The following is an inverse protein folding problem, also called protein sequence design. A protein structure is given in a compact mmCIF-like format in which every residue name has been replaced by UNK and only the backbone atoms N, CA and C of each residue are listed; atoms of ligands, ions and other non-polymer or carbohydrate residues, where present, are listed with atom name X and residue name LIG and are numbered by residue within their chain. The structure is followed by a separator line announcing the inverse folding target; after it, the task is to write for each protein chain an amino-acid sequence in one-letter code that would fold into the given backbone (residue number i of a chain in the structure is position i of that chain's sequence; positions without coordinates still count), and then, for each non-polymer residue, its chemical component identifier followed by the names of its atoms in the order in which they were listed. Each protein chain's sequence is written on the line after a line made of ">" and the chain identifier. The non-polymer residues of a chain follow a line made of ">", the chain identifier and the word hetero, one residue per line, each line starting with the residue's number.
data_IF_391438238564
#
_entry.id   IF_391438238564
#
_cell.length_a   1.000
_cell.length_b   1.000
_cell.length_c   1.000
_cell.angle_alpha   90.00
_cell.angle_beta   90.00
_cell.angle_gamma   90.00
#
_symmetry.space_group_name_H-M   'P 1'
#
loop_
_entity.id
_entity.type
_entity.pdbx_description
1 polymer ?
#
# COMPACT_ATOMS: atom_id res chain seq x y z
N UNK A 1 -71.59 -26.85 15.37
CA UNK A 1 -71.64 -26.22 14.08
C UNK A 1 -70.23 -25.20 14.39
N UNK A 2 -68.99 -25.78 12.99
CA UNK A 2 -67.82 -24.99 13.83
C UNK A 2 -67.77 -23.54 13.47
N UNK A 3 -66.89 -22.94 14.51
CA UNK A 3 -66.35 -21.68 14.51
C UNK A 3 -65.21 -21.49 13.53
N UNK A 4 -65.02 -20.95 12.65
CA UNK A 4 -63.30 -20.76 11.98
C UNK A 4 -62.55 -19.77 12.63
N UNK A 5 -61.73 -20.14 13.08
CA UNK A 5 -60.35 -19.62 13.39
C UNK A 5 -59.37 -19.01 12.06
N UNK A 6 -59.35 -17.43 12.80
CA UNK A 6 -58.51 -16.95 11.54
C UNK A 6 -57.40 -15.96 12.06
N UNK A 7 -56.39 -17.20 10.91
CA UNK A 7 -54.96 -16.91 11.27
C UNK A 7 -54.72 -15.26 11.09
N UNK A 8 -53.53 -15.04 11.67
CA UNK A 8 -52.67 -14.31 11.89
C UNK A 8 -51.42 -14.61 10.87
N UNK A 9 -51.43 -13.76 9.70
CA UNK A 9 -50.24 -14.07 8.80
C UNK A 9 -49.35 -13.12 9.47
N UNK A 10 -47.91 -13.52 9.71
CA UNK A 10 -46.50 -13.15 10.16
C UNK A 10 -45.58 -12.89 8.79
N UNK A 11 -46.08 -11.40 8.12
CA UNK A 11 -44.94 -11.32 7.39
C UNK A 11 -43.54 -11.46 8.04
N UNK A 12 -42.71 -12.41 7.86
CA UNK A 12 -41.29 -12.19 7.74
C UNK A 12 -40.64 -11.95 6.60
N UNK A 13 -39.84 -10.47 7.33
CA UNK A 13 -39.43 -9.32 6.47
C UNK A 13 -37.78 -9.87 6.01
N UNK A 14 -37.16 -10.48 5.19
CA UNK A 14 -36.44 -10.83 5.01
C UNK A 14 -34.95 -9.48 4.58
N UNK A 15 -34.45 -8.97 5.43
CA UNK A 15 -33.39 -8.45 5.81
C UNK A 15 -32.49 -8.46 4.67
N UNK A 16 -32.44 -8.58 3.43
CA UNK A 16 -31.28 -9.08 2.22
C UNK A 16 -30.08 -7.95 2.93
N UNK A 17 -29.35 -8.38 3.48
CA UNK A 17 -27.73 -8.38 3.90
C UNK A 17 -27.07 -8.23 2.99
N UNK A 18 -27.48 -7.42 2.06
CA UNK A 18 -26.10 -7.27 0.89
C UNK A 18 -24.74 -7.26 1.36
N UNK A 19 -24.15 -8.16 1.61
CA UNK A 19 -22.42 -8.56 1.61
C UNK A 19 -22.10 -7.65 0.82
N UNK A 20 -21.19 -6.14 0.95
CA UNK A 20 -20.46 -5.94 -0.15
C UNK A 20 -19.27 -6.39 0.25
N UNK A 21 -18.78 -7.00 -1.29
CA UNK A 21 -17.56 -7.48 -1.07
C UNK A 21 -16.58 -6.40 -1.24
N UNK A 22 -15.60 -6.08 -0.57
CA UNK A 22 -14.85 -4.88 -0.61
C UNK A 22 -13.95 -5.66 -1.35
N UNK A 23 -14.05 -5.12 -2.75
CA UNK A 23 -13.21 -5.20 -4.18
C UNK A 23 -11.82 -4.59 -2.99
N UNK A 24 -10.60 -4.92 -3.21
CA UNK A 24 -9.49 -4.53 -3.12
C UNK A 24 -9.37 -3.20 -4.41
N UNK A 25 -9.14 -2.23 -3.60
CA UNK A 25 -9.89 -0.30 -3.91
C UNK A 25 -8.62 -0.33 -4.94
N UNK A 26 -8.34 -0.63 -6.42
CA UNK A 26 -7.27 -0.09 -7.09
C UNK A 26 -7.84 1.17 -8.15
N UNK A 27 -6.86 1.62 -8.60
CA UNK A 27 -7.27 2.95 -9.39
C UNK A 27 -7.90 2.48 -10.77
N UNK A 28 -8.92 3.93 -10.70
CA UNK A 28 -9.67 3.14 -11.86
C UNK A 28 -9.70 3.04 -13.19
N UNK A 29 -10.15 1.54 -13.93
CA UNK A 29 -9.85 1.06 -15.15
C UNK A 29 -8.97 2.35 -16.37
N UNK A 30 -7.75 2.03 -16.62
CA UNK A 30 -7.28 3.18 -17.58
C UNK A 30 -6.89 4.42 -16.91
N UNK A 31 -6.53 4.43 -15.96
CA UNK A 31 -6.43 5.92 -14.96
C UNK A 31 -4.87 6.28 -15.38
N UNK A 32 -3.60 5.37 -15.21
CA UNK A 32 -2.73 5.29 -15.59
C UNK A 32 -2.59 4.79 -17.31
N UNK A 33 -3.07 5.10 -17.97
CA UNK A 33 -2.77 4.03 -19.81
C UNK A 33 -1.60 5.14 -20.16
N UNK A 34 -2.11 6.16 -20.04
CA UNK A 34 -0.69 7.28 -20.46
C UNK A 34 0.34 7.23 -20.30
N UNK A 35 0.69 6.66 -18.55
CA UNK A 35 1.81 6.97 -17.95
C UNK A 35 3.04 5.72 -18.84
N UNK A 36 4.32 6.50 -19.01
CA UNK A 36 5.36 5.93 -19.60
C UNK A 36 6.42 5.57 -18.32
N UNK A 37 6.52 4.83 -18.00
CA UNK A 37 7.52 3.80 -17.30
C UNK A 37 8.79 3.69 -17.56
N UNK A 38 8.81 3.61 -18.74
CA UNK A 38 10.49 3.16 -20.45
C UNK A 38 11.72 3.91 -19.22
N UNK A 39 11.41 5.00 -18.93
CA UNK A 39 12.61 6.12 -18.02
C UNK A 39 12.20 6.66 -17.41
N UNK A 40 13.24 7.59 -16.33
CA UNK A 40 12.69 8.27 -14.86
C UNK A 40 12.52 9.60 -15.90
N UNK A 41 12.97 10.26 -16.87
CA UNK A 41 12.39 11.20 -17.50
C UNK A 41 11.15 11.50 -18.16
N UNK A 42 10.85 10.26 -18.86
CA UNK A 42 9.77 9.88 -19.73
C UNK A 42 8.23 9.62 -18.05
N UNK A 43 8.78 8.99 -17.04
CA UNK A 43 7.77 8.96 -15.94
C UNK A 43 7.56 9.90 -15.51
N UNK A 44 8.27 10.53 -15.05
CA UNK A 44 7.93 12.26 -14.33
C UNK A 44 7.09 13.16 -15.16
N UNK A 45 7.36 13.40 -16.50
CA UNK A 45 6.69 13.69 -17.57
C UNK A 45 5.36 13.26 -17.74
N UNK A 46 5.03 12.05 -18.02
CA UNK A 46 3.85 11.40 -18.29
C UNK A 46 2.82 11.70 -17.05
N UNK A 47 3.73 11.13 -15.55
CA UNK A 47 3.21 10.78 -14.39
C UNK A 47 2.53 12.09 -14.35
N UNK A 48 3.11 13.14 -14.11
CA UNK A 48 2.52 14.51 -14.23
C UNK A 48 1.28 14.93 -14.55
N UNK A 49 1.53 14.81 -16.14
CA UNK A 49 0.23 15.13 -16.93
C UNK A 49 -0.91 14.23 -16.37
N UNK A 50 -0.96 12.75 -15.51
CA UNK A 50 -2.15 12.19 -15.32
C UNK A 50 -2.29 12.74 -14.09
N UNK A 51 -1.86 13.26 -13.03
CA UNK A 51 -2.11 13.46 -11.52
C UNK A 51 -2.10 15.22 -11.27
N UNK A 52 -1.67 15.98 -12.38
CA UNK A 52 -2.38 17.39 -12.20
C UNK A 52 -3.82 17.55 -11.90
N UNK A 53 -3.67 19.06 -11.57
CA UNK A 53 -5.15 19.57 -11.86
C UNK A 53 -6.30 18.93 -11.07
N UNK A 54 -5.42 18.81 -9.75
CA UNK A 54 -6.87 18.09 -8.66
C UNK A 54 -7.73 19.35 -8.35
N UNK A 55 -8.64 18.72 -8.07
CA UNK A 55 -9.93 19.65 -7.70
C UNK A 55 -9.96 20.61 -6.46
N UNK A 56 -9.65 21.29 -6.48
CA UNK A 56 -9.76 22.05 -4.98
C UNK A 56 -11.10 22.02 -4.60
N UNK A 57 -10.99 22.04 -2.56
CA UNK A 57 -11.99 22.14 -1.98
C UNK A 57 -11.42 23.19 -0.70
N UNK A 58 -12.29 23.95 -0.44
CA UNK A 58 -11.57 25.08 0.56
C UNK A 58 -11.03 23.87 1.64
N UNK A 59 -10.17 25.40 2.41
CA UNK A 59 -9.57 24.87 3.74
C UNK A 59 -9.91 24.49 4.56
N UNK A 60 -11.39 25.28 5.37
CA UNK A 60 -12.68 25.49 6.07
C UNK A 60 -13.41 26.13 5.35
N UNK A 61 -15.17 25.09 5.48
CA UNK A 61 -16.29 26.16 4.75
C UNK A 61 -17.67 25.05 5.41
N UNK A 62 -18.43 25.86 5.57
CA UNK A 62 -19.96 24.93 5.67
C UNK A 62 -20.26 24.20 4.54
N UNK A 63 -19.91 23.95 3.43
CA UNK A 63 -19.93 23.04 2.88
C UNK A 63 -18.84 22.01 2.76
N UNK A 64 -18.82 20.75 1.74
CA UNK A 64 -17.57 20.18 1.62
C UNK A 64 -16.28 20.93 1.48
N UNK A 65 -15.03 20.65 2.52
CA UNK A 65 -14.17 21.43 2.86
C UNK A 65 -13.40 19.93 3.02
N UNK A 66 -12.05 20.43 3.18
CA UNK A 66 -10.70 19.41 3.80
C UNK A 66 -10.95 18.61 4.78
N UNK A 67 -11.76 19.03 6.02
CA UNK A 67 -12.24 18.38 6.91
C UNK A 67 -13.22 16.95 6.65
N UNK A 68 -13.47 17.47 5.71
CA UNK A 68 -15.05 16.34 5.48
C UNK A 68 -14.04 14.77 4.60
N UNK A 69 -13.21 15.48 3.58
CA UNK A 69 -12.37 14.52 2.93
C UNK A 69 -11.61 13.97 4.02
N UNK A 70 -10.51 14.60 5.02
CA UNK A 70 -9.78 13.61 5.50
C UNK A 70 -10.29 12.88 6.76
N UNK A 71 -12.08 13.34 7.36
CA UNK A 71 -12.31 12.13 8.13
C UNK A 71 -12.80 10.85 7.61
N UNK A 72 -13.38 11.07 5.78
CA UNK A 72 -13.36 10.40 5.59
C UNK A 72 -12.08 9.09 5.19
N UNK A 73 -11.37 9.68 4.72
CA UNK A 73 -9.78 9.59 4.09
C UNK A 73 -9.14 8.58 5.02
N UNK A 74 -9.00 9.06 6.36
CA UNK A 74 -7.98 8.82 7.41
C UNK A 74 -9.04 8.23 8.71
N UNK A 75 -9.78 7.61 8.33
CA UNK A 75 -11.20 6.74 9.29
C UNK A 75 -10.38 5.86 9.85
N UNK A 76 -10.73 5.65 11.55
CA UNK A 76 -10.01 4.38 11.95
C UNK A 76 -10.92 3.28 11.69
N UNK A 77 -9.96 2.31 11.13
CA UNK A 77 -10.81 0.90 10.19
C UNK A 77 -11.45 0.20 11.46
N UNK A 78 -11.31 0.40 12.83
CA UNK A 78 -11.71 -0.50 13.67
C UNK A 78 -13.20 0.39 14.27
N UNK A 79 -13.27 1.68 13.43
CA UNK A 79 -15.07 2.61 13.86
C UNK A 79 -14.68 3.27 12.97
N UNK A 80 -15.85 3.48 11.99
CA UNK A 80 -16.52 4.18 11.48
C UNK A 80 -16.57 5.85 11.88
N UNK A 81 -17.14 6.26 12.91
CA UNK A 81 -17.13 7.58 14.05
C UNK A 81 -16.35 8.08 13.87
N UNK A 82 -14.93 7.37 13.81
CA UNK A 82 -13.23 8.18 14.43
C UNK A 82 -12.66 7.86 13.60
N UNK A 83 -11.35 9.36 13.44
CA UNK A 83 -10.08 9.32 12.70
C UNK A 83 -9.16 8.05 13.39
N UNK A 84 -8.11 8.30 12.69
CA UNK A 84 -6.54 7.65 13.41
C UNK A 84 -5.77 8.34 12.95
N UNK A 85 -5.17 9.29 14.18
CA UNK A 85 -3.99 10.13 14.34
C UNK A 85 -2.86 9.55 13.97
N UNK A 86 -1.87 9.95 12.90
CA UNK A 86 -1.16 10.09 12.20
C UNK A 86 0.32 9.66 13.13
N UNK A 87 0.21 10.54 13.93
CA UNK A 87 1.49 10.49 14.24
C UNK A 87 1.37 9.91 16.00
N UNK A 88 0.24 9.57 16.77
CA UNK A 88 0.28 9.58 17.95
C UNK A 88 -0.75 7.84 17.99
N UNK A 89 -1.06 7.59 16.55
CA UNK A 89 -2.12 6.22 16.34
C UNK A 89 -3.05 6.02 17.52
N UNK A 90 -3.74 7.23 17.56
CA UNK A 90 -4.78 7.25 18.63
C UNK A 90 -5.79 7.86 18.06
N UNK A 91 -7.01 7.11 18.30
CA UNK A 91 -8.69 7.19 17.38
C UNK A 91 -9.09 8.41 18.28
N UNK A 92 -9.56 9.35 17.40
CA UNK A 92 -10.10 10.26 18.16
C UNK A 92 -12.03 10.47 17.33
N UNK A 93 -12.87 10.64 17.87
CA UNK A 93 -13.94 11.08 17.65
C UNK A 93 -13.79 12.19 16.34
N UNK A 94 -14.83 11.97 15.16
CA UNK A 94 -14.76 12.87 13.89
C UNK A 94 -15.91 14.01 14.89
N UNK A 95 -15.37 15.21 14.39
CA UNK A 95 -15.43 16.42 15.04
C UNK A 95 -15.68 17.57 13.92
N UNK A 96 -15.45 17.56 12.91
CA UNK A 96 -15.09 18.41 11.64
C UNK A 96 -13.92 19.63 11.97
N UNK A 97 -14.03 20.72 11.96
CA UNK A 97 -13.22 21.63 11.90
C UNK A 97 -13.72 22.77 13.49
N UNK A 98 -11.74 23.15 13.70
CA UNK A 98 -11.83 23.68 14.85
C UNK A 98 -12.40 23.04 16.40
N UNK A 99 -11.65 21.61 16.53
CA UNK A 99 -12.11 20.86 18.07
C UNK A 99 -10.59 20.78 18.28
N UNK A 100 -10.52 20.52 19.60
CA UNK A 100 -9.68 20.57 20.68
C UNK A 100 -8.39 18.88 20.76
N UNK A 101 -8.62 18.49 20.01
CA UNK A 101 -7.95 17.07 19.67
C UNK A 101 -6.93 16.89 18.83
N UNK A 102 -7.69 16.87 17.56
CA UNK A 102 -6.94 17.09 16.06
C UNK A 102 -6.54 18.11 15.48
N UNK A 103 -5.63 18.57 14.66
CA UNK A 103 -5.70 19.42 13.65
C UNK A 103 -4.99 18.65 12.25
N UNK A 104 -4.93 19.48 11.06
CA UNK A 104 -4.57 19.26 10.03
C UNK A 104 -3.09 19.53 9.85
N UNK A 105 -2.25 18.49 9.66
CA UNK A 105 -0.74 18.11 9.72
C UNK A 105 -0.43 18.85 8.40
N UNK A 106 -0.15 19.81 8.25
CA UNK A 106 0.88 19.94 6.39
C UNK A 106 1.96 19.38 6.33
N UNK A 107 2.07 17.99 6.23
CA UNK A 107 3.32 17.52 6.06
C UNK A 107 4.41 17.29 5.19
N UNK A 108 4.25 18.41 3.72
CA UNK A 108 5.06 19.32 3.55
C UNK A 108 4.76 20.66 4.39
N UNK A 109 5.45 20.88 4.98
CA UNK A 109 5.22 22.24 6.23
C UNK A 109 4.76 23.55 4.93
N UNK A 110 3.78 24.00 5.18
CA UNK A 110 3.04 25.14 4.44
C UNK A 110 4.36 26.26 4.35
N UNK A 111 5.38 26.09 5.76
CA UNK A 111 5.74 27.34 5.74
C UNK A 111 6.65 27.49 4.13
N UNK A 112 7.22 26.34 4.09
CA UNK A 112 8.29 25.92 2.89
C UNK A 112 7.53 26.08 1.72
N UNK A 113 7.29 27.24 1.09
CA UNK A 113 6.60 27.74 0.02
C UNK A 113 5.42 27.79 -0.48
N UNK A 114 4.45 28.04 0.73
CA UNK A 114 3.06 27.81 0.36
C UNK A 114 2.27 28.52 1.35
N UNK A 115 2.66 29.09 2.59
CA UNK A 115 2.15 29.72 3.75
C UNK A 115 0.62 30.04 3.73
N UNK A 116 0.56 30.62 2.65
CA UNK A 116 -0.96 31.77 2.77
C UNK A 116 -2.27 31.02 1.87
N UNK A 117 -2.86 30.69 2.76
CA UNK A 117 -3.98 30.40 1.91
C UNK A 117 -4.89 30.87 1.14
N UNK A 118 -5.84 31.00 0.02
CA UNK A 118 -5.79 31.89 -1.28
C UNK A 118 -6.16 30.96 -1.75
N UNK A 119 -7.42 31.67 -2.52
CA UNK A 119 -8.10 30.41 -3.47
C UNK A 119 -7.52 30.36 -4.94
N UNK A 120 -5.75 30.78 -5.17
CA UNK A 120 -5.27 30.29 -6.37
C UNK A 120 -4.37 29.13 -5.55
N UNK A 121 -4.08 29.02 -4.24
CA UNK A 121 -3.21 28.18 -3.84
C UNK A 121 -3.52 26.91 -3.52
N UNK A 122 -3.19 26.09 -4.31
CA UNK A 122 -4.03 24.11 -4.60
C UNK A 122 -3.32 23.68 -3.59
N UNK A 123 -1.69 23.54 -3.38
CA UNK A 123 -1.03 22.52 -2.64
C UNK A 123 -1.44 22.69 -1.33
N UNK A 124 -2.08 23.82 -0.37
CA UNK A 124 -2.92 24.42 0.65
C UNK A 124 -3.44 23.42 1.11
N UNK A 125 -3.95 23.11 0.21
CA UNK A 125 -5.78 22.11 0.52
C UNK A 125 -5.95 20.58 -0.18
N UNK A 126 -4.43 20.40 -0.48
CA UNK A 126 -4.21 19.01 -1.15
C UNK A 126 -4.33 17.86 -0.38
N UNK A 127 -5.45 16.99 -0.18
CA UNK A 127 -6.01 16.39 0.91
C UNK A 127 -4.59 14.84 0.69
N UNK A 128 -4.25 14.72 -0.17
CA UNK A 128 -2.58 13.69 -0.67
C UNK A 128 -2.03 14.06 0.42
N UNK A 129 -1.42 15.09 1.23
CA UNK A 129 -0.73 15.59 1.67
C UNK A 129 -0.99 16.31 3.61
N UNK A 130 -2.35 16.33 3.46
CA UNK A 130 -2.87 17.01 4.68
C UNK A 130 -3.46 15.30 5.16
N UNK A 131 -2.93 15.66 7.02
CA UNK A 131 -3.30 14.50 7.49
C UNK A 131 -3.89 15.34 8.99
N UNK A 132 -4.78 14.03 9.76
CA UNK A 132 -5.57 14.92 11.02
C UNK A 132 -4.34 14.28 12.18
N UNK A 133 -4.24 15.23 12.85
CA UNK A 133 -3.32 14.82 13.98
C UNK A 133 -3.22 15.52 15.06
N UNK A 134 -2.92 14.90 16.39
CA UNK A 134 -2.85 15.22 17.65
C UNK A 134 -2.28 16.58 17.57
N UNK A 135 -2.77 17.78 18.03
CA UNK A 135 -2.63 19.48 17.98
C UNK A 135 -1.28 19.21 18.58
N UNK A 136 -0.64 18.75 19.71
CA UNK A 136 0.40 18.94 20.55
C UNK A 136 1.57 18.19 19.82
N UNK A 137 1.36 17.19 18.71
CA UNK A 137 2.52 16.16 18.30
C UNK A 137 2.39 17.26 17.09
N UNK A 138 1.74 17.62 16.34
CA UNK A 138 1.74 18.66 15.03
C UNK A 138 2.26 19.85 15.16
N UNK A 139 2.01 20.58 16.73
CA UNK A 139 2.92 21.47 17.21
C UNK A 139 4.27 21.13 17.41
N UNK A 140 4.42 19.78 18.00
CA UNK A 140 6.19 19.09 18.47
C UNK A 140 6.75 19.40 17.22
N UNK A 141 6.00 18.68 16.11
CA UNK A 141 6.45 18.76 14.70
C UNK A 141 7.09 20.05 13.76
N UNK A 142 6.18 20.91 14.20
CA UNK A 142 6.58 22.35 13.75
C UNK A 142 6.55 22.38 12.37
N UNK A 143 7.66 22.95 11.54
CA UNK A 143 8.30 22.54 10.21
C UNK A 143 9.81 21.75 10.40
N UNK A 144 9.70 20.80 11.06
CA UNK A 144 11.07 20.20 10.90
C UNK A 144 11.35 19.11 9.76
N UNK A 145 12.11 19.09 8.82
CA UNK A 145 12.70 18.16 8.23
C UNK A 145 12.21 16.79 8.80
N UNK A 146 11.86 15.68 7.79
CA UNK A 146 11.73 14.42 8.40
C UNK A 146 13.61 13.85 8.02
N UNK A 147 14.00 13.37 9.30
CA UNK A 147 15.19 12.86 9.63
C UNK A 147 14.87 11.83 10.33
N UNK A 148 16.05 10.74 10.44
CA UNK A 148 16.32 9.71 10.85
C UNK A 148 16.65 10.22 12.41
N UNK A 149 16.23 9.63 13.75
CA UNK A 149 16.54 10.32 14.93
C UNK A 149 17.98 9.09 15.46
N UNK A 150 18.18 9.29 16.55
CA UNK A 150 18.94 8.71 17.49
C UNK A 150 18.45 8.78 18.94
N UNK A 151 19.24 7.62 19.32
CA UNK A 151 18.80 7.13 20.87
C UNK A 151 18.51 8.01 22.03
N UNK A 152 19.90 9.66 21.75
CA UNK A 152 19.01 10.72 23.04
C UNK A 152 18.20 11.59 22.61
N UNK A 153 17.69 11.73 20.84
CA UNK A 153 16.48 12.39 21.03
C UNK A 153 15.07 12.17 21.73
N UNK A 154 13.99 13.31 22.01
CA UNK A 154 13.31 13.32 22.35
C UNK A 154 12.13 12.65 21.94
N UNK A 155 11.57 11.82 23.18
CA UNK A 155 10.69 10.76 22.33
C UNK A 155 9.80 11.40 22.50
N UNK A 156 8.50 11.01 21.44
CA UNK A 156 6.87 10.92 20.93
C UNK A 156 5.97 10.01 20.86
N UNK A 157 5.51 9.76 22.13
CA UNK A 157 5.06 7.79 22.28
C UNK A 157 3.85 7.98 21.24
N UNK A 158 3.11 6.62 20.48
CA UNK A 158 2.10 6.13 20.20
C UNK A 158 1.57 5.36 21.22
N UNK A 159 -0.24 5.52 20.77
CA UNK A 159 -0.69 4.61 21.86
C UNK A 159 -1.05 3.29 20.50
N UNK A 160 -0.95 2.04 21.36
CA UNK A 160 -1.31 1.21 21.04
C UNK A 160 -2.84 0.71 20.42
N UNK A 161 -2.73 0.48 18.96
CA UNK A 161 -4.23 1.00 18.36
C UNK A 161 -3.80 -0.20 17.03
N UNK A 162 -4.91 -1.04 16.80
CA UNK A 162 -4.76 -1.96 15.84
C UNK A 162 -4.07 -2.83 15.55
N UNK A 163 -3.07 -3.35 16.80
CA UNK A 163 -1.79 -4.10 16.80
C UNK A 163 -0.48 -3.51 16.33
N UNK A 164 -0.74 -2.01 16.59
CA UNK A 164 0.59 -1.58 16.34
C UNK A 164 0.61 -0.18 17.00
N UNK A 165 1.84 0.32 17.29
CA UNK A 165 2.15 1.59 18.08
C UNK A 165 2.48 0.74 19.54
N UNK A 166 2.39 1.78 20.38
CA UNK A 166 2.58 2.27 22.03
C UNK A 166 3.82 2.22 22.00
N UNK A 167 3.96 3.08 23.19
CA UNK A 167 5.31 3.32 23.96
C UNK A 167 5.97 2.34 24.51
N UNK A 168 7.33 2.87 25.00
CA UNK A 168 8.29 1.56 25.58
C UNK A 168 9.25 1.07 24.39
N UNK A 169 10.05 0.08 24.28
CA UNK A 169 11.04 -0.91 23.73
C UNK A 169 12.22 -0.51 23.78
N UNK A 170 12.84 1.04 23.97
CA UNK A 170 13.96 1.81 23.90
C UNK A 170 13.88 2.35 22.30
N UNK A 171 14.80 2.96 22.12
CA UNK A 171 15.36 3.38 20.63
C UNK A 171 15.40 2.25 19.67
N UNK A 172 14.74 2.68 18.33
CA UNK A 172 13.44 3.29 18.05
C UNK A 172 12.29 2.82 18.56
N UNK A 173 11.89 1.93 18.99
CA UNK A 173 11.10 1.56 19.38
C UNK A 173 9.87 1.56 18.37
N UNK A 174 8.09 1.55 18.99
CA UNK A 174 7.33 2.31 17.95
C UNK A 174 6.64 3.85 18.38
N UNK A 175 7.61 4.82 18.42
CA UNK A 175 7.75 6.03 18.45
C UNK A 175 8.21 7.21 17.33
N UNK A 176 7.53 7.81 17.73
CA UNK A 176 7.99 8.92 16.80
C UNK A 176 9.33 9.76 17.81
N UNK A 177 9.97 10.14 17.27
CA UNK A 177 11.06 11.09 17.81
C UNK A 177 11.53 12.39 17.25
N UNK A 178 12.26 13.66 17.67
CA UNK A 178 12.05 14.87 17.63
C UNK A 178 13.29 15.56 18.29
N UNK A 179 13.89 16.20 17.69
CA UNK A 179 15.60 16.89 18.00
C UNK A 179 15.08 18.40 16.86
N UNK A 180 16.24 19.44 18.02
CA UNK A 180 16.27 20.48 17.26
C UNK A 180 15.42 21.41 17.25
N UNK A 181 15.63 22.28 16.18
CA UNK A 181 14.00 23.31 15.57
C UNK A 181 13.91 23.69 14.53
N UNK A 182 12.94 24.01 13.77
CA UNK A 182 13.10 24.70 12.61
C UNK A 182 13.92 23.55 11.92
N UNK A 183 13.82 24.14 10.15
CA UNK A 183 15.21 23.24 9.53
C UNK A 183 16.33 22.58 10.12
N UNK A 184 16.85 22.97 11.15
CA UNK A 184 18.08 22.48 11.82
C UNK A 184 17.68 21.29 12.58
N UNK A 185 16.32 21.01 13.23
CA UNK A 185 15.54 20.12 13.85
C UNK A 185 15.06 19.01 12.96
N UNK A 186 14.62 17.71 13.72
CA UNK A 186 14.17 16.71 12.71
C UNK A 186 13.24 16.24 13.38
N UNK A 187 12.21 15.33 12.58
CA UNK A 187 10.77 14.35 12.99
C UNK A 187 11.49 12.86 12.44
N UNK A 188 11.35 12.08 13.45
CA UNK A 188 11.67 10.71 12.69
C UNK A 188 9.68 9.88 13.37
N UNK A 189 9.02 9.33 12.12
CA UNK A 189 7.78 8.98 11.66
C UNK A 189 7.79 7.67 12.58
N UNK A 190 7.16 7.55 13.28
CA UNK A 190 7.16 5.98 13.83
C UNK A 190 6.69 4.90 12.77
N UNK A 191 7.65 3.65 12.87
CA UNK A 191 7.37 2.59 11.91
C UNK A 191 7.09 2.51 10.90
N UNK A 192 5.18 2.37 11.15
CA UNK A 192 4.03 2.14 10.14
C UNK A 192 3.28 3.07 10.03
N UNK A 193 3.85 3.98 9.80
CA UNK A 193 3.76 5.53 9.17
C UNK A 193 4.53 6.32 8.06
N UNK A 194 6.01 5.79 7.95
CA UNK A 194 7.25 6.45 7.66
C UNK A 194 6.82 6.32 5.98
N UNK A 195 6.13 5.36 5.38
CA UNK A 195 6.11 5.72 4.08
C UNK A 195 4.59 6.27 3.62
N UNK A 196 3.46 6.44 4.54
CA UNK A 196 2.66 7.48 4.29
C UNK A 196 3.41 8.48 3.89
N UNK A 197 4.45 8.92 5.38
CA UNK A 197 4.78 10.48 4.87
C UNK A 197 5.90 10.55 3.76
N UNK A 198 6.28 9.18 3.66
CA UNK A 198 7.45 9.17 2.48
C UNK A 198 6.17 9.67 0.90
N UNK A 199 5.64 8.65 0.43
CA UNK A 199 4.80 8.92 -0.50
C UNK A 199 3.93 9.83 -0.71
N UNK A 200 3.57 10.65 0.27
CA UNK A 200 2.47 12.21 0.74
C UNK A 200 3.73 12.91 -0.14
N UNK A 201 4.67 12.87 0.45
CA UNK A 201 6.00 13.95 0.02
C UNK A 201 6.60 13.63 -1.36
N UNK A 202 6.99 12.52 -2.29
CA UNK A 202 7.45 12.13 -3.03
C UNK A 202 6.30 12.51 -4.27
N UNK A 203 4.63 12.54 -4.17
CA UNK A 203 3.53 12.66 -4.51
C UNK A 203 3.50 14.37 -4.97
N UNK A 204 3.49 15.28 -3.68
CA UNK A 204 3.86 16.74 -4.08
C UNK A 204 5.26 16.95 -5.29
N UNK A 205 6.60 16.40 -5.31
CA UNK A 205 7.63 16.22 -6.09
C UNK A 205 7.01 16.27 -7.32
N UNK A 206 6.26 15.45 -8.04
CA UNK A 206 6.05 14.84 -9.32
C UNK A 206 4.61 16.13 -9.21
N UNK A 207 3.82 16.34 -8.32
CA UNK A 207 2.44 16.69 -8.53
C UNK A 207 2.89 18.41 -9.02
N UNK A 208 3.27 18.45 -8.54
CA UNK A 208 3.61 20.36 -8.55
C UNK A 208 4.80 20.29 -9.03
N UNK A 209 4.94 20.45 -10.38
CA UNK A 209 6.28 20.83 -11.14
C UNK A 209 6.22 22.11 -11.80
N UNK A 210 5.59 23.25 -11.36
CA UNK A 210 5.27 24.40 -12.05
C UNK A 210 4.38 24.45 -12.57
N UNK A 211 4.31 25.37 -13.46
CA UNK A 211 3.42 25.69 -14.57
C UNK A 211 1.66 26.75 -14.58
N UNK A 212 0.54 25.96 -15.10
CA UNK A 212 -0.44 26.60 -14.88
C UNK A 212 -1.27 25.60 -14.98
N UNK A 213 -2.20 25.45 -13.55
CA UNK A 213 -3.64 24.67 -14.04
C UNK A 213 -4.15 24.54 -15.34
N UNK A 214 -4.55 23.82 -15.97
CA UNK A 214 -5.01 23.34 -16.99
C UNK A 214 -6.04 24.03 -17.01
N UNK A 215 -7.22 23.79 -16.15
CA UNK A 215 -8.44 24.46 -15.95
C UNK A 215 -8.78 25.67 -15.59
N UNK A 216 -8.33 25.89 -14.43
CA UNK A 216 -8.00 27.61 -13.92
C UNK A 216 -7.22 28.42 -14.30
N UNK A 217 -6.02 27.84 -15.21
CA UNK A 217 -5.19 29.53 -15.78
C UNK A 217 -4.25 29.68 -14.39
N UNK A 218 -4.44 29.34 -12.87
CA UNK A 218 -3.79 29.85 -12.04
C UNK A 218 -2.58 29.08 -12.12
N UNK A 219 -1.41 29.67 -11.73
CA UNK A 219 -0.07 29.61 -11.86
C UNK A 219 0.06 28.21 -10.39
N UNK A 220 0.77 27.59 -10.93
CA UNK A 220 1.17 26.65 -9.93
C UNK A 220 2.50 26.16 -9.17
N UNK A 221 3.27 26.80 -7.81
CA UNK A 221 4.63 26.29 -7.77
C UNK A 221 5.36 25.06 -8.11
N UNK A 222 6.34 25.19 -8.06
CA UNK A 222 7.39 23.55 -8.54
C UNK A 222 8.32 23.19 -7.04
N UNK A 223 7.88 22.14 -5.98
CA UNK A 223 7.55 21.62 -4.91
C UNK A 223 8.85 20.69 -5.26
N UNK A 224 10.06 20.68 -4.63
CA UNK A 224 10.97 19.89 -5.33
C UNK A 224 11.82 19.60 -3.47
N UNK A 225 12.02 17.82 -3.69
CA UNK A 225 12.30 17.85 -2.64
C UNK A 225 14.04 17.50 -2.73
N UNK A 226 14.96 17.77 -1.97
CA UNK A 226 16.21 17.93 -2.41
C UNK A 226 16.88 17.50 -0.14
N UNK A 227 18.32 16.84 -0.55
CA UNK A 227 18.89 16.59 0.65
C UNK A 227 19.48 17.81 1.32
N UNK A 228 19.64 18.61 -0.12
CA UNK A 228 20.16 20.37 0.30
C UNK A 228 19.26 21.20 1.48
N UNK A 229 19.47 20.88 2.74
CA UNK A 229 19.24 21.53 3.90
C UNK A 229 19.04 23.51 3.56
N UNK A 230 20.09 23.66 3.11
CA UNK A 230 20.38 25.24 2.20
C UNK A 230 19.18 25.54 1.68
N UNK A 231 18.47 24.56 0.76
CA UNK A 231 17.46 25.30 -0.19
C UNK A 231 16.20 24.70 0.89
N UNK A 232 16.21 23.66 1.50
CA UNK A 232 15.18 23.69 2.44
C UNK A 232 14.44 24.78 3.45
N UNK A 233 16.12 25.23 4.07
CA UNK A 233 16.17 26.76 5.09
C UNK A 233 15.56 27.76 3.59
N UNK A 234 16.00 28.10 2.99
CA UNK A 234 15.50 29.31 2.03
C UNK A 234 13.91 29.51 1.35
N UNK A 235 13.61 27.90 1.25
CA UNK A 235 12.34 28.10 1.01
C UNK A 235 11.27 28.96 2.11
N UNK A 236 11.70 29.08 3.22
CA UNK A 236 10.72 29.83 4.88
C UNK A 236 10.35 31.18 4.88
N UNK A 237 9.95 31.68 3.46
CA UNK A 237 9.97 32.95 2.95
C UNK A 237 9.14 33.68 3.92
N UNK A 238 7.97 33.03 4.18
CA UNK A 238 6.88 33.35 4.79
C UNK A 238 6.04 33.88 3.54
N UNK A 239 5.99 33.33 2.31
CA UNK A 239 5.46 34.14 1.38
C UNK A 239 5.22 33.07 -0.03
N UNK A 240 4.10 32.58 -0.48
CA UNK A 240 4.07 31.65 -1.20
C UNK A 240 5.06 32.29 -2.61
N UNK A 241 5.57 30.91 -2.70
CA UNK A 241 6.72 31.40 -3.75
C UNK A 241 7.03 30.41 -4.79
N UNK A 242 7.08 30.52 -6.37
CA UNK A 242 7.34 29.98 -7.15
C UNK A 242 7.69 28.52 -7.35
N UNK A 243 9.35 28.42 -6.44
CA UNK A 243 9.83 27.40 -6.28
C UNK A 243 10.40 26.94 -4.97
N UNK A 244 9.89 26.19 -4.31
CA UNK A 244 10.27 25.72 -3.10
C UNK A 244 11.07 24.10 -2.94
N UNK A 245 11.42 24.10 -1.82
CA UNK A 245 12.34 22.78 -1.30
C UNK A 245 11.73 22.30 0.12
N UNK A 246 11.67 21.09 0.11
CA UNK A 246 11.29 20.34 1.62
C UNK A 246 12.15 19.13 1.23
N UNK A 247 12.19 18.06 2.46
CA UNK A 247 12.62 17.05 3.10
C UNK A 247 14.11 16.01 2.33
N UNK A 248 14.56 15.45 3.19
CA UNK A 248 15.57 14.84 2.53
C UNK A 248 15.75 13.74 2.07
N UNK A 249 15.52 13.80 0.61
CA UNK A 249 15.06 13.16 -0.04
C UNK A 249 15.72 11.73 -0.23
N UNK A 250 16.96 11.62 0.49
CA UNK A 250 17.59 10.22 0.93
C UNK A 250 16.74 9.45 1.70
N UNK A 251 16.10 10.44 2.98
CA UNK A 251 15.55 9.39 4.06
C UNK A 251 14.21 8.99 3.56
N UNK A 252 13.36 10.04 2.90
CA UNK A 252 11.97 9.73 2.35
C UNK A 252 12.54 8.57 1.31
N UNK A 253 13.24 8.25 0.40
CA UNK A 253 13.20 7.17 -0.58
C UNK A 253 13.76 5.78 0.47
N UNK A 254 14.40 5.92 1.54
CA UNK A 254 14.71 4.73 2.58
C UNK A 254 13.21 4.62 3.50
N UNK A 255 12.60 5.18 3.81
CA UNK A 255 11.18 5.29 4.65
C UNK A 255 10.29 4.61 3.69
N UNK A 256 10.19 4.67 2.32
CA UNK A 256 9.57 4.55 1.60
C UNK A 256 9.64 2.88 1.13
N UNK A 257 11.18 2.43 1.13
CA UNK A 257 11.34 1.15 1.31
C UNK A 257 10.97 0.37 1.74
N UNK A 258 11.10 1.19 3.65
CA UNK A 258 11.07 0.49 4.61
C UNK A 258 9.53 0.09 5.08
N UNK A 259 8.72 0.99 4.73
CA UNK A 259 7.27 0.80 5.21
C UNK A 259 6.48 0.87 3.91
N UNK A 260 5.80 -0.67 3.27
CA UNK A 260 5.41 -0.88 2.15
C UNK A 260 3.85 -0.22 2.38
N UNK A 261 3.42 0.07 0.91
CA UNK A 261 2.07 0.26 1.08
C UNK A 261 0.65 -0.43 1.47
N UNK A 262 0.26 0.29 2.43
CA UNK A 262 -0.94 -0.82 2.96
C UNK A 262 -2.05 -0.66 2.48
N UNK A 263 -3.10 -1.17 3.11
CA UNK A 263 -4.49 -1.05 3.16
C UNK A 263 -5.40 0.06 3.32
N UNK A 264 -5.30 0.69 4.23
CA UNK A 264 -5.16 1.84 5.28
C UNK A 264 -4.81 2.74 3.84
N UNK A 265 -3.59 3.15 3.74
CA UNK A 265 -3.21 3.91 2.71
C UNK A 265 -4.33 4.25 1.11
N UNK A 266 -4.35 2.71 0.51
CA UNK A 266 -5.17 2.61 -0.64
C UNK A 266 -6.49 3.00 -0.17
N UNK A 267 -7.41 2.91 0.43
CA UNK A 267 -8.66 3.34 0.85
C UNK A 267 -8.74 5.00 1.35
N UNK A 268 -7.02 5.62 1.55
CA UNK A 268 -6.99 6.82 2.03
C UNK A 268 -7.42 7.47 0.46
N UNK A 269 -6.69 6.95 -0.70
CA UNK A 269 -6.01 7.46 -1.68
C UNK A 269 -7.91 7.25 -2.91
N UNK A 270 -8.00 5.97 -2.20
CA UNK A 270 -9.87 6.36 -3.37
C UNK A 270 -10.88 7.24 -2.48
N UNK A 271 -10.42 7.52 -1.31
CA UNK A 271 -11.33 8.57 -1.13
C UNK A 271 -11.12 9.88 -1.48
N UNK A 272 -9.78 9.91 -1.17
CA UNK A 272 -9.33 11.81 -1.56
C UNK A 272 -9.77 11.61 -3.35
N UNK A 273 -9.85 10.74 -4.07
CA UNK A 273 -9.26 10.29 -5.49
C UNK A 273 -11.08 10.62 -6.08
N UNK A 274 -12.31 10.37 -4.95
CA UNK A 274 -13.49 10.33 -5.23
C UNK A 274 -13.65 12.31 -4.84
N UNK A 275 -13.19 12.59 -4.61
CA UNK A 275 -13.57 14.05 -4.60
C UNK A 275 -11.94 14.88 -5.11
N UNK A 276 -11.05 14.88 -4.78
CA UNK A 276 -10.10 16.05 -5.98
C UNK A 276 -9.66 15.12 -7.20
N UNK A 277 -10.00 13.93 -7.60
CA UNK A 277 -10.05 13.84 -9.29
C UNK A 277 -8.47 13.21 -9.46
N UNK A 278 -7.62 13.35 -8.93
CA UNK A 278 -6.18 13.39 -8.78
C UNK A 278 -6.21 12.02 -7.54
N UNK A 279 -4.74 10.84 -8.05
CA UNK A 279 -4.55 9.87 -6.99
C UNK A 279 -2.85 10.12 -6.74
N UNK A 280 -2.84 9.60 -5.68
CA UNK A 280 -0.63 9.34 -5.26
C UNK A 280 -0.81 8.39 -6.21
N UNK A 281 -0.02 8.71 -6.74
CA UNK A 281 0.35 7.47 -7.76
C UNK A 281 1.33 6.47 -6.85
N UNK A 282 2.19 6.85 -6.05
CA UNK A 282 2.91 6.16 -5.19
C UNK A 282 2.42 4.90 -4.46
N UNK A 283 1.04 4.95 -4.02
CA UNK A 283 0.21 4.22 -3.10
C UNK A 283 -0.39 3.07 -4.04
N UNK A 284 -0.52 3.58 -5.88
CA UNK A 284 -1.22 2.86 -6.54
C UNK A 284 0.27 2.13 -7.06
N UNK A 285 0.95 2.17 -7.50
CA UNK A 285 2.47 1.86 -8.24
C UNK A 285 3.95 2.19 -7.57
N UNK A 286 3.74 1.76 -6.00
CA UNK A 286 5.02 2.34 -5.39
C UNK A 286 6.57 1.39 -6.00
N UNK A 287 6.81 0.93 -7.14
CA UNK A 287 7.69 0.96 -7.74
C UNK A 287 8.19 1.61 -8.83
N UNK A 288 7.23 2.68 -9.08
CA UNK A 288 7.51 3.95 -9.56
C UNK A 288 8.73 5.21 -9.22
N UNK A 289 8.70 5.25 -7.46
CA UNK A 289 9.36 6.00 -6.98
C UNK A 289 11.04 5.06 -7.56
N UNK A 290 11.19 4.25 -7.32
CA UNK A 290 12.57 3.22 -7.78
C UNK A 290 13.09 3.39 -8.94
N UNK A 291 12.37 3.99 -10.03
CA UNK A 291 12.56 3.93 -12.04
C UNK A 291 12.80 5.76 -11.63
N UNK A 292 12.17 6.47 -10.80
CA UNK A 292 12.32 7.97 -10.99
C UNK A 292 13.58 8.45 -10.21
N UNK A 293 13.74 7.89 -8.90
CA UNK A 293 15.07 8.14 -8.29
C UNK A 293 16.49 7.56 -8.47
N UNK A 294 16.14 6.27 -8.87
CA UNK A 294 16.95 5.46 -8.55
C UNK A 294 17.58 4.97 -10.24
N UNK A 295 16.59 5.09 -11.31
CA UNK A 295 16.98 5.36 -12.57
C UNK A 295 16.69 3.59 -13.29
N UNK A 296 15.91 2.72 -11.94
CA UNK A 296 15.25 1.56 -12.20
C UNK A 296 13.95 1.52 -12.97
N UNK A 297 14.14 1.58 -14.27
CA UNK A 297 13.25 1.72 -15.04
C UNK A 297 12.26 0.46 -16.07
N UNK A 298 11.04 0.53 -16.17
CA UNK A 298 10.18 -0.93 -16.54
C UNK A 298 9.74 -1.84 -14.95
N UNK A 299 8.44 -2.64 -16.06
CA UNK A 299 8.19 -3.57 -14.36
C UNK A 299 9.62 -3.68 -14.13
N UNK A 300 9.83 -4.38 -12.55
CA UNK A 300 11.30 -5.20 -12.34
C UNK A 300 10.74 -6.38 -12.47
N UNK A 301 12.08 -6.77 -13.64
CA UNK A 301 12.17 -7.84 -14.36
C UNK A 301 10.90 -8.90 -13.80
N UNK A 302 10.10 -9.16 -14.33
CA UNK A 302 8.71 -10.00 -13.44
C UNK A 302 9.16 -11.14 -12.71
N UNK A 303 8.53 -11.03 -12.00
CA UNK A 303 8.26 -12.02 -11.16
C UNK A 303 6.51 -12.63 -11.84
N UNK A 304 6.57 -13.25 -13.07
CA UNK A 304 5.96 -13.77 -13.91
C UNK A 304 5.14 -14.90 -13.61
N UNK A 305 3.51 -14.79 -13.35
CA UNK A 305 3.21 -16.26 -13.41
C UNK A 305 3.19 -17.19 -14.27
N UNK A 306 3.53 -18.36 -14.16
CA UNK A 306 3.57 -19.19 -15.41
C UNK A 306 3.12 -20.54 -15.09
N UNK A 307 2.98 -21.26 -15.92
CA UNK A 307 2.42 -22.48 -15.32
C UNK A 307 0.88 -22.33 -14.36
N UNK A 308 -0.14 -21.89 -15.23
CA UNK A 308 -1.55 -21.32 -13.99
C UNK A 308 -1.95 -22.57 -13.62
N UNK A 309 -1.43 -23.54 -14.13
CA UNK A 309 -2.12 -25.85 -12.89
C UNK A 309 -3.19 -25.33 -12.68
N UNK A 310 -4.26 -24.73 -13.94
CA UNK A 310 -5.41 -24.69 -13.77
C UNK A 310 -6.39 -25.93 -14.87
N UNK A 311 -5.52 -26.63 -15.87
CA UNK A 311 -6.08 -28.09 -16.32
C UNK A 311 -6.13 -27.14 -18.06
N UNK A 312 -5.71 -25.26 -18.13
CA UNK A 312 -5.43 -25.42 -19.56
C UNK A 312 -4.43 -25.39 -20.10
N UNK A 313 -3.49 -26.03 -19.69
CA UNK A 313 -2.17 -26.82 -20.33
C UNK A 313 -2.72 -28.05 -19.84
N UNK A 314 -1.52 -28.94 -18.89
CA UNK A 314 -2.00 -29.58 -18.54
C UNK A 314 -3.27 -30.11 -17.48
N UNK A 315 -4.10 -31.31 -18.34
CA UNK A 315 -5.18 -31.62 -17.77
C UNK A 315 -4.66 -31.92 -16.12
N UNK A 316 -6.05 -30.86 -15.10
CA UNK A 316 -5.92 -31.56 -14.01
C UNK A 316 -6.72 -33.00 -13.43
N UNK A 317 -5.97 -33.81 -12.87
CA UNK A 317 -6.13 -34.71 -12.01
C UNK A 317 -7.52 -35.03 -11.72
N UNK A 318 -8.30 -35.86 -12.27
CA UNK A 318 -9.44 -36.67 -11.80
C UNK A 318 -10.57 -35.63 -12.59
N UNK A 319 -9.78 -34.74 -13.38
CA UNK A 319 -10.80 -33.85 -14.04
C UNK A 319 -11.39 -32.41 -13.18
N UNK A 320 -10.56 -32.16 -12.32
CA UNK A 320 -10.88 -30.93 -11.47
C UNK A 320 -10.29 -30.17 -11.73
N UNK A 321 -10.67 -29.38 -12.93
CA UNK A 321 -10.34 -28.23 -13.27
C UNK A 321 -10.55 -26.77 -12.70
N UNK A 322 -9.30 -25.90 -12.23
CA UNK A 322 -9.54 -24.57 -11.77
C UNK A 322 -10.10 -23.85 -12.30
N UNK A 323 -10.12 -22.67 -12.01
CA UNK A 323 -10.13 -21.57 -12.90
C UNK A 323 -9.50 -20.73 -13.43
N UNK A 324 -9.38 -19.86 -14.53
CA UNK A 324 -7.74 -19.62 -15.14
C UNK A 324 -6.70 -18.76 -13.91
N UNK A 325 -5.90 -19.43 -13.57
CA UNK A 325 -4.60 -18.78 -13.11
C UNK A 325 -4.63 -19.51 -11.29
N UNK A 326 -5.27 -20.19 -11.39
CA UNK A 326 -5.31 -20.62 -9.79
C UNK A 326 -5.21 -22.35 -9.17
N UNK A 327 -4.32 -22.62 -10.11
CA UNK A 327 -4.45 -24.42 -9.73
C UNK A 327 -5.87 -24.72 -10.06
N UNK A 328 -5.67 -26.18 -9.90
CA UNK A 328 -6.60 -26.90 -9.70
C UNK A 328 -7.63 -27.14 -8.66
N UNK A 329 -8.73 -27.24 -9.06
CA UNK A 329 -9.59 -26.93 -7.98
C UNK A 329 -9.26 -27.84 -6.29
N UNK A 330 -10.10 -27.40 -5.45
CA UNK A 330 -9.66 -28.05 -3.84
C UNK A 330 -11.24 -28.47 -3.40
N UNK A 331 -11.20 -29.01 -2.36
CA UNK A 331 -12.05 -29.62 -1.64
C UNK A 331 -13.47 -28.56 -1.15
N UNK A 332 -12.43 -27.02 -0.48
CA UNK A 332 -13.24 -26.05 0.08
C UNK A 332 -13.44 -24.85 -0.95
N UNK A 333 -12.56 -24.31 -1.74
CA UNK A 333 -12.72 -23.67 -2.52
C UNK A 333 -12.66 -24.29 -4.32
N UNK A 334 -13.61 -24.50 -5.38
CA UNK A 334 -14.01 -24.78 -6.35
C UNK A 334 -13.54 -23.79 -7.31
N UNK A 335 -12.20 -22.93 -7.26
CA UNK A 335 -11.52 -22.24 -8.08
C UNK A 335 -10.14 -22.76 -8.27
N UNK A 336 -9.64 -23.11 -7.33
CA UNK A 336 -8.14 -23.40 -6.86
C UNK A 336 -7.37 -22.76 -5.93
N UNK A 337 -6.07 -23.24 -5.98
CA UNK A 337 -5.30 -21.68 -5.41
C UNK A 337 -4.63 -20.56 -5.78
N UNK A 338 -4.62 -19.38 -5.35
CA UNK A 338 -3.37 -18.71 -6.08
C UNK A 338 -2.22 -18.23 -5.24
N UNK A 339 -1.05 -18.71 -5.87
CA UNK A 339 0.09 -17.50 -5.09
C UNK A 339 0.23 -16.48 -6.01
N UNK A 340 1.00 -15.40 -5.46
CA UNK A 340 1.01 -14.31 -5.86
C UNK A 340 2.35 -13.46 -5.15
N UNK A 341 2.93 -12.52 -5.85
CA UNK A 341 4.07 -11.96 -5.30
C UNK A 341 4.33 -10.72 -5.01
N UNK A 342 4.81 -10.23 -4.05
CA UNK A 342 4.80 -8.27 -3.55
C UNK A 342 6.21 -8.45 -3.11
N UNK A 343 6.13 -7.14 -3.05
CA UNK A 343 7.99 -6.50 -3.01
C UNK A 343 8.71 -6.62 -4.37
N UNK A 344 9.93 -6.60 -3.96
CA UNK A 344 10.75 -6.57 -5.46
C UNK A 344 11.58 -7.97 -5.68
N UNK A 345 12.31 -8.29 -6.93
CA UNK A 345 13.17 -9.23 -7.24
C UNK A 345 14.70 -9.12 -6.59
N UNK A 346 14.96 -7.79 -6.10
CA UNK A 346 16.42 -7.77 -5.36
C UNK A 346 16.86 -8.17 -4.19
N UNK A 347 17.78 -8.82 -4.50
CA UNK A 347 18.64 -9.71 -3.09
C UNK A 347 19.15 -8.84 -1.92
N UNK A 348 19.19 -7.06 -2.24
CA UNK A 348 19.59 -6.11 -1.58
C UNK A 348 18.51 -5.95 -0.93
N UNK A 349 17.37 -5.82 -1.45
CA UNK A 349 15.90 -5.47 -0.50
C UNK A 349 15.50 -6.60 0.00
N UNK A 350 15.80 -7.84 -0.35
CA UNK A 350 15.38 -9.04 0.10
C UNK A 350 13.62 -8.97 0.40
N UNK A 351 12.82 -7.67 -0.23
CA UNK A 351 11.30 -7.81 0.67
C UNK A 351 10.45 -8.23 0.05
N UNK A 352 10.53 -9.54 -1.25
CA UNK A 352 10.07 -10.60 -1.64
C UNK A 352 9.16 -11.27 -1.02
N UNK A 353 8.04 -11.50 -0.84
CA UNK A 353 7.29 -11.89 -0.49
C UNK A 353 6.10 -12.77 -1.37
N UNK A 354 5.64 -13.97 -0.88
CA UNK A 354 4.99 -14.72 -1.43
C UNK A 354 3.64 -14.61 -0.71
N UNK A 355 2.71 -14.32 -1.64
CA UNK A 355 1.42 -14.51 -0.99
C UNK A 355 0.24 -15.63 -1.66
N UNK A 356 -1.03 -16.36 -0.50
CA UNK A 356 -1.41 -17.00 -1.22
C UNK A 356 -2.78 -16.72 -1.16
N UNK A 357 -3.96 -17.08 -1.81
CA UNK A 357 -5.27 -17.11 -1.58
C UNK A 357 -6.06 -17.98 -2.13
N UNK A 358 -6.69 -18.61 -1.35
CA UNK A 358 -7.56 -20.00 -1.48
C UNK A 358 -7.87 -21.28 -1.80
N UNK A 359 -6.49 -21.46 -0.56
CA UNK A 359 -5.97 -22.84 -0.62
C UNK A 359 -6.91 -23.27 0.79
N UNK A 360 -7.27 -24.53 1.20
CA UNK A 360 -8.05 -24.59 1.85
C UNK A 360 -7.74 -24.43 3.80
N UNK A 361 -8.48 -23.85 4.36
CA UNK A 361 -8.33 -22.91 5.61
C UNK A 361 -7.99 -23.79 6.78
N UNK A 362 -7.38 -22.86 7.48
CA UNK A 362 -6.61 -23.88 8.25
C UNK A 362 -6.28 -24.87 8.27
N UNK A 363 -5.41 -25.44 7.05
CA UNK A 363 -4.70 -26.18 7.05
C UNK A 363 -3.43 -25.53 6.54
N UNK A 364 -2.16 -26.68 7.10
CA UNK A 364 -0.73 -26.36 6.81
C UNK A 364 -0.15 -26.28 5.48
N UNK A 365 0.67 -25.60 4.58
CA UNK A 365 1.15 -25.64 3.70
C UNK A 365 2.84 -25.38 3.44
N UNK A 366 3.35 -25.43 2.86
CA UNK A 366 4.42 -25.36 1.98
C UNK A 366 4.81 -24.21 1.05
N UNK A 367 5.90 -23.26 1.29
CA UNK A 367 6.06 -22.43 0.25
C UNK A 367 7.81 -23.45 -0.21
N UNK A 368 7.83 -23.22 -1.32
CA UNK A 368 8.90 -23.89 -2.03
C UNK A 368 9.35 -23.48 -3.84
N UNK A 369 10.61 -23.97 -3.72
CA UNK A 369 11.45 -22.93 -4.67
C UNK A 369 12.05 -24.02 -5.45
N UNK A 370 12.33 -23.48 -6.82
CA UNK A 370 12.74 -25.02 -7.57
C UNK A 370 13.63 -24.24 -8.66
N UNK A 371 14.40 -24.99 -9.82
CA UNK A 371 15.49 -23.82 -10.51
C UNK A 371 14.83 -23.82 -12.20
N UNK A 372 13.80 -24.77 -12.37
CA UNK A 372 13.74 -25.39 -13.34
C UNK A 372 11.79 -25.14 -13.76
N UNK A 373 10.97 -25.11 -14.27
CA UNK A 373 9.43 -25.01 -14.62
C UNK A 373 9.78 -26.75 -15.17
N UNK A 374 8.42 -27.43 -14.44
CA UNK A 374 8.47 -28.70 -14.86
C UNK A 374 7.65 -28.32 -16.18
N UNK A 375 7.73 -29.30 -17.46
CA UNK A 375 6.79 -29.79 -18.78
C UNK A 375 6.78 -28.91 -19.75
N UNK A 376 7.89 -27.89 -19.53
CA UNK A 376 8.04 -26.65 -20.67
C UNK A 376 7.04 -25.43 -19.70
N UNK A 377 6.55 -25.28 -18.73
CA UNK A 377 5.58 -24.57 -17.89
C UNK A 377 4.20 -24.80 -17.79
N UNK A 378 4.36 -26.12 -18.29
CA UNK A 378 2.41 -26.13 -18.04
C UNK A 378 2.36 -28.03 -17.35
N UNK A 379 3.45 -27.56 -16.35
CA UNK A 379 2.96 -28.81 -14.82
C UNK A 379 3.11 -30.17 -15.60
N UNK A 380 3.22 -31.27 -14.11
CA UNK A 380 2.96 -32.37 -14.47
C UNK A 380 2.03 -32.93 -13.70
N UNK A 381 0.79 -33.97 -13.23
CA UNK A 381 0.42 -34.28 -12.33
C UNK A 381 0.83 -34.61 -10.76
N UNK A 382 0.26 -34.15 -9.95
CA UNK A 382 0.64 -34.04 -8.50
C UNK A 382 0.08 -33.94 -7.45
N UNK A 383 -0.86 -34.94 -6.95
CA UNK A 383 -1.63 -35.01 -6.02
C UNK A 383 -3.12 -35.10 -6.40
N UNK A 384 -4.08 -34.10 -6.21
CA UNK A 384 -5.37 -33.04 -7.10
C UNK A 384 -4.62 -32.11 -7.70
N UNK A 385 -3.59 -31.90 -7.49
CA UNK A 385 -3.55 -30.80 -8.34
C UNK A 385 -1.94 -30.68 -9.65
N UNK A 386 -1.19 -29.70 -9.94
CA UNK A 386 -0.27 -29.59 -11.07
C UNK A 386 1.34 -29.08 -10.48
N UNK A 387 1.98 -30.11 -10.41
CA UNK A 387 3.13 -29.51 -9.98
C UNK A 387 3.50 -28.58 -11.09
N UNK A 388 4.44 -27.60 -10.95
CA UNK A 388 4.85 -26.21 -12.08
C UNK A 388 6.11 -26.17 -11.86
N UNK A 389 7.07 -26.68 -10.76
CA UNK A 389 8.23 -26.15 -10.40
C UNK A 389 9.21 -27.34 -9.49
N UNK A 390 10.11 -27.21 -10.88
CA UNK A 390 11.09 -28.64 -10.34
C UNK A 390 12.20 -28.40 -10.51
N UNK A 391 13.47 -29.09 -11.25
CA UNK A 391 14.92 -29.33 -10.51
C UNK A 391 15.43 -29.53 -9.51
N UNK A 392 15.95 -28.60 -8.93
CA UNK A 392 16.53 -28.57 -7.72
C UNK A 392 15.92 -27.72 -6.80
N UNK A 393 15.25 -29.05 -5.69
CA UNK A 393 13.96 -28.20 -5.25
C UNK A 393 14.13 -27.87 -3.84
N UNK A 394 13.57 -26.76 -3.22
CA UNK A 394 14.03 -26.19 -1.67
C UNK A 394 13.04 -25.58 -1.04
N UNK A 395 12.73 -26.05 0.28
CA UNK A 395 12.03 -25.72 0.89
C UNK A 395 11.88 -24.76 1.93
N UNK A 396 11.08 -23.52 1.50
CA UNK A 396 11.57 -21.70 2.02
C UNK A 396 11.02 -22.20 3.17
N UNK A 397 9.64 -22.29 3.67
CA UNK A 397 8.43 -21.98 4.73
C UNK A 397 7.73 -22.74 4.84
N UNK A 398 6.91 -23.75 5.61
CA UNK A 398 5.88 -23.93 6.37
C UNK A 398 4.94 -22.85 6.60
N UNK A 399 3.84 -22.82 6.27
CA UNK A 399 2.67 -21.44 7.00
C UNK A 399 1.31 -22.51 6.71
N UNK A 400 0.45 -21.33 8.05
CA UNK A 400 -1.01 -22.20 8.22
C UNK A 400 -1.73 -20.97 7.63
N UNK A 401 -2.45 -21.10 6.74
CA UNK A 401 -3.58 -20.78 5.89
C UNK A 401 -4.53 -19.94 7.01
N UNK A 402 -5.15 -19.32 6.90
CA UNK A 402 -5.95 -18.73 7.94
C UNK A 402 -7.19 -19.17 7.54
N UNK A 403 -8.53 -18.27 8.13
CA UNK A 403 -9.85 -18.96 8.19
C UNK A 403 -10.33 -18.81 6.87
N UNK A 404 -9.75 -17.79 5.75
CA UNK A 404 -9.98 -17.45 4.06
C UNK A 404 -9.51 -18.10 3.60
N UNK A 405 -8.33 -19.30 3.73
CA UNK A 405 -7.60 -19.78 2.90
C UNK A 405 -6.22 -19.81 2.48
N UNK A 406 -5.60 -18.19 3.15
CA UNK A 406 -5.10 -17.46 2.83
C UNK A 406 -3.27 -17.14 3.78
N UNK A 407 -2.38 -17.23 3.05
CA UNK A 407 -1.16 -17.22 4.14
C UNK A 407 -0.09 -16.42 3.46
N UNK A 408 1.04 -16.08 3.77
CA UNK A 408 1.99 -15.99 3.28
C UNK A 408 3.78 -16.08 3.88
N UNK A 409 4.64 -15.62 2.98
CA UNK A 409 6.02 -15.72 3.66
C UNK A 409 6.07 -14.72 4.38
N UNK A 410 7.04 -15.30 5.51
CA UNK A 410 7.69 -14.10 6.43
C UNK A 410 9.14 -14.21 6.50
N UNK A 411 9.42 -15.11 5.47
CA UNK A 411 11.35 -15.28 4.88
C UNK A 411 11.20 -14.72 4.51
N UNK A 412 12.70 -13.80 3.78
CA UNK A 412 13.41 -13.25 3.16
C UNK A 412 13.83 -14.57 2.15
N UNK A 413 12.72 -14.93 1.18
CA UNK A 413 12.65 -15.82 -0.01
C UNK A 413 14.07 -16.07 -0.72
N UNK A 414 14.51 -14.75 -1.11
CA UNK A 414 15.44 -14.67 -1.98
C UNK A 414 16.99 -15.27 -1.93
N UNK A 415 17.13 -15.11 0.10
CA UNK A 415 18.13 -15.27 0.47
C UNK A 415 17.54 -17.08 1.24
N UNK A 416 16.30 -17.47 2.11
CA UNK A 416 15.88 -18.74 2.25
C UNK A 416 16.39 -19.31 1.25
N UNK A 417 15.68 -18.84 -0.28
CA UNK A 417 16.03 -19.07 -1.21
C UNK A 417 17.92 -19.89 -2.25
N UNK A 418 18.53 -19.07 -1.59
CA UNK A 418 20.17 -18.93 -2.08
C UNK A 418 20.04 -18.67 -4.00
N UNK A 419 19.02 -18.06 -3.85
CA UNK A 419 19.08 -16.66 -5.05
C UNK A 419 20.64 -15.82 -4.97
N UNK A 420 20.61 -15.64 -6.52
CA UNK A 420 21.66 -15.49 -6.56
C UNK A 420 21.54 -13.55 -8.00
N UNK A 421 22.25 -12.62 -7.93
CA UNK A 421 21.79 -11.99 -9.02
C UNK A 421 22.06 -12.52 -10.85
N UNK A 422 21.06 -12.33 -10.93
CA UNK A 422 20.95 -13.16 -12.90
C UNK A 422 20.67 -14.43 -12.55
N UNK A 423 20.01 -14.96 -11.64
CA UNK A 423 19.45 -16.36 -11.37
C UNK A 423 18.14 -16.13 -11.44
N UNK A 424 17.01 -17.26 -11.97
CA UNK A 424 15.63 -17.54 -12.43
C UNK A 424 15.34 -18.46 -11.39
N UNK A 425 14.59 -18.07 -10.45
CA UNK A 425 14.18 -19.19 -9.36
C UNK A 425 12.41 -19.27 -9.76
N UNK A 426 11.76 -20.47 -9.42
CA UNK A 426 10.35 -20.49 -9.38
C UNK A 426 10.20 -20.83 -8.22
N UNK A 427 8.50 -20.32 -7.84
CA UNK A 427 8.01 -20.58 -6.39
C UNK A 427 6.63 -21.25 -6.77
N UNK A 428 6.18 -22.50 -6.12
CA UNK A 428 4.86 -22.42 -5.48
C UNK A 428 4.46 -23.04 -4.31
N UNK A 429 3.51 -22.66 -4.39
CA UNK A 429 2.90 -23.59 -2.83
C UNK A 429 1.82 -24.77 -2.94
N UNK A 430 2.46 -25.51 -2.07
CA UNK A 430 1.73 -26.49 -2.06
C UNK A 430 0.97 -26.64 -0.27
N UNK A 431 -0.05 -27.38 -0.41
CA UNK A 431 -1.29 -27.33 0.99
C UNK A 431 -1.91 -28.89 1.22
N UNK A 432 -2.27 -28.72 2.14
CA UNK A 432 -2.96 -29.88 2.34
C UNK A 432 -4.46 -29.42 2.69
N UNK A 433 -5.09 -30.88 1.62
CA UNK A 433 -6.80 -30.46 1.55
C UNK A 433 -7.17 -31.99 2.62
N UNK A 434 -7.33 -31.87 3.42
CA UNK A 434 -7.76 -33.73 4.08
C UNK A 434 -9.27 -33.79 4.26
N UNK A 435 -9.72 -34.75 3.71
CA UNK A 435 -11.11 -35.04 3.60
C UNK A 435 -11.80 -34.21 2.48
N UNK A 436 -12.62 -35.50 1.71
CA UNK A 436 -13.25 -34.81 0.30
C UNK A 436 -12.33 -34.17 -0.80
N UNK A 437 -11.07 -34.64 -0.94
CA UNK A 437 -10.04 -33.53 -1.78
C UNK A 437 -10.97 -34.29 -3.27
N UNK A 438 -10.69 -33.36 -3.93
CA UNK A 438 -11.42 -33.53 -5.91
C UNK A 438 -10.73 -35.10 -6.01
N UNK A 439 -9.51 -35.74 -5.91
CA UNK A 439 -9.23 -36.65 -6.02
C UNK A 439 -8.48 -38.06 -4.93
N UNK A 440 -9.21 -37.42 -3.67
CA UNK A 440 -8.76 -38.22 -2.55
C UNK A 440 -7.20 -38.19 -2.41
N UNK A 441 -6.68 -37.47 -2.75
CA UNK A 441 -5.29 -37.44 -2.92
C UNK A 441 -4.63 -36.46 -1.11
N UNK A 442 -5.29 -36.15 -1.23
CA UNK A 442 -5.45 -35.46 0.44
C UNK A 442 -4.13 -33.55 0.83
N UNK A 443 -3.84 -33.67 -0.59
CA UNK A 443 -3.09 -32.25 -0.80
C UNK A 443 -3.21 -31.61 -2.35
N UNK A 444 -3.21 -30.98 -2.20
CA UNK A 444 -3.33 -29.70 -3.68
C UNK A 444 -2.48 -28.90 -4.02
N UNK A 445 -2.10 -28.11 -4.88
CA UNK A 445 -0.92 -26.65 -5.44
C UNK A 445 -1.61 -26.07 -5.70
N UNK A 446 -1.28 -24.39 -5.40
CA UNK A 446 -1.28 -23.56 -6.62
C UNK A 446 -0.70 -22.98 -8.06
N UNK A 447 -1.01 -22.29 -8.84
CA UNK A 447 -0.49 -22.09 -10.04
C UNK A 447 0.97 -21.50 -9.39
N UNK A 448 2.53 -21.37 -10.27
CA UNK A 448 3.61 -20.86 -9.96
C UNK A 448 3.78 -20.07 -10.64
N UNK A 449 5.20 -18.83 -9.73
CA UNK A 449 5.42 -17.37 -10.53
C UNK A 449 7.21 -17.91 -10.90
N UNK A 450 7.64 -17.85 -11.59
CA UNK A 450 9.33 -17.39 -12.17
C UNK A 450 9.84 -15.98 -11.27
N UNK A 451 10.90 -15.63 -10.73
CA UNK A 451 11.59 -14.71 -10.67
C UNK A 451 12.84 -14.22 -11.13
N UNK A 452 13.45 -13.73 -11.82
CA UNK A 452 14.52 -13.38 -12.39
C UNK A 452 14.85 -12.28 -10.61
N UNK A 453 16.24 -12.99 -10.00
CA UNK A 453 16.70 -12.08 -8.98
C UNK A 453 17.81 -11.23 -9.15
N UNK A 454 17.71 -9.77 -8.87
CA UNK A 454 18.61 -9.19 -9.23
C UNK A 454 19.22 -8.35 -8.11
N UNK A 455 20.31 -7.53 -8.49
CA UNK A 455 21.40 -7.48 -6.94
C UNK A 455 20.82 -6.07 -6.15
#
# INVERSE_FOLDING_TARGET
>A
MKIPQLLFVLASICAICALSTAAAAQAPPGYYTSVDASNPSALRSSLHAVIDDHQRYPYTSSATDTWNILELAQQDPSNSSRILDVYKNESYAKQGGGNADYNREHTWPKSYGFPNDNSSNYPYTDCHVLFLCDSSYNSSRSNKPFRDASSGDSEKTTVANNGAGGGGGGFPGDSNWTFGSFTSGGWQVWTERKGDVARALLYLDIRYEGGNHGSTGVSEPDLILTDNESLIDSSNTGSNESVAYMGLLSVLLQWHADDPVDNYERNGNDVIYSFQGNRNPFIDHPEWVDCLYSGNCGPPAAAGSFCFGDGSGTPCPCGNSGIAGRGCENSFFFVGAEIATNGSSSLMAGDLRLDVFGSVPSQPGLFFQGTAALNGGQGVPFGDGLRCVGGAVIRLQVAFANGFGDTSTTANVGLVGGATAGSTMHYQWWYRDPASSPCGNGFNLSQAYEVLWEL
#
